data_IF_746731298968
#
_entry.id   IF_746731298968
#
_cell.length_a   1.000
_cell.length_b   1.000
_cell.length_c   1.000
_cell.angle_alpha   90.00
_cell.angle_beta   90.00
_cell.angle_gamma   90.00
#
_symmetry.space_group_name_H-M   'P 1'
#
loop_
_entity.id
_entity.type
_entity.pdbx_description
1 polymer ?
#
# COMPACT_ATOMS: atom_id res chain seq x y z
N UNK A 1 -16.73 -7.17 10.73
CA UNK A 1 -15.50 -7.74 9.71
C UNK A 1 -14.40 -6.92 10.37
N UNK A 2 -13.17 -7.52 10.07
CA UNK A 2 -11.89 -7.08 10.50
C UNK A 2 -11.15 -6.67 9.95
N UNK A 3 -11.01 -5.55 8.85
CA UNK A 3 -10.08 -5.34 8.11
C UNK A 3 -8.98 -5.41 8.04
N UNK A 4 -8.34 -5.87 6.58
CA UNK A 4 -7.40 -6.25 6.41
C UNK A 4 -5.77 -5.17 6.21
N UNK A 5 -4.98 -5.56 7.01
CA UNK A 5 -4.10 -4.49 6.88
C UNK A 5 -2.82 -4.80 5.65
N UNK A 6 -2.29 -3.97 4.88
CA UNK A 6 -1.46 -4.32 3.69
C UNK A 6 -0.67 -3.18 3.66
N UNK A 7 0.43 -3.19 2.69
CA UNK A 7 1.08 -1.73 2.64
C UNK A 7 1.57 -1.80 0.89
N UNK A 8 2.34 -0.71 0.78
CA UNK A 8 3.53 -0.76 -0.55
C UNK A 8 4.35 -0.60 -0.25
N UNK A 9 6.13 -1.58 -0.14
CA UNK A 9 6.43 -1.61 0.28
C UNK A 9 8.24 -1.70 -1.09
N UNK A 10 9.02 -1.19 -0.06
CA UNK A 10 10.27 -1.23 -1.49
C UNK A 10 10.43 -2.73 -2.14
N UNK A 11 11.02 -2.84 -2.90
CA UNK A 11 11.24 -3.78 -3.83
C UNK A 11 12.33 -4.68 -3.36
N UNK A 12 12.58 -5.84 -2.97
CA UNK A 12 13.94 -6.66 -3.26
C UNK A 12 14.36 -6.81 -4.66
N UNK A 13 15.47 -7.23 -4.79
CA UNK A 13 16.50 -7.62 -6.36
C UNK A 13 15.32 -8.52 -6.98
N UNK A 14 14.60 -9.18 -6.47
CA UNK A 14 13.66 -10.21 -7.06
C UNK A 14 11.66 -9.94 -7.26
N UNK A 15 11.79 -8.61 -6.86
CA UNK A 15 10.54 -7.94 -7.44
C UNK A 15 9.84 -8.24 -5.88
N UNK A 16 10.02 -8.50 -4.67
CA UNK A 16 8.88 -9.20 -3.64
C UNK A 16 9.30 -8.02 -2.73
N UNK A 17 8.00 -8.06 -1.93
CA UNK A 17 8.40 -6.76 -1.11
C UNK A 17 9.03 -6.95 -0.23
N UNK A 18 9.80 -5.89 0.29
CA UNK A 18 10.76 -6.20 1.76
C UNK A 18 10.12 -5.24 2.65
N UNK A 19 9.43 -6.13 3.93
CA UNK A 19 8.95 -5.61 5.02
C UNK A 19 9.57 -5.07 6.14
N UNK A 20 10.28 -4.68 6.02
CA UNK A 20 11.23 -3.71 7.06
C UNK A 20 11.17 -2.42 6.26
N UNK A 21 10.66 -2.32 4.69
CA UNK A 21 10.96 -1.11 4.29
C UNK A 21 9.49 -0.48 3.08
N UNK A 22 8.20 -0.93 4.37
CA UNK A 22 6.65 -0.14 3.68
C UNK A 22 6.82 1.58 3.89
N UNK A 23 6.49 1.64 2.89
CA UNK A 23 6.45 3.33 2.43
C UNK A 23 5.11 3.73 2.67
N UNK A 24 4.42 2.87 2.61
CA UNK A 24 2.72 3.46 2.60
C UNK A 24 1.82 2.44 3.01
N UNK A 25 0.70 2.49 3.59
CA UNK A 25 -0.01 1.37 5.02
C UNK A 25 -1.07 2.08 3.94
N UNK A 26 -1.88 0.71 4.75
CA UNK A 26 -3.64 0.71 4.36
C UNK A 26 -3.99 -0.12 4.76
N UNK A 27 -4.91 -0.01 4.72
CA UNK A 27 -6.50 -1.18 5.54
C UNK A 27 -7.75 -1.26 3.96
N UNK A 28 -7.62 -3.08 4.04
CA UNK A 28 -8.74 -2.74 3.04
C UNK A 28 -9.75 -3.57 3.89
N UNK A 29 -11.51 -3.19 3.34
CA UNK A 29 -12.62 -3.00 3.88
C UNK A 29 -12.88 -3.67 3.01
N UNK A 30 -14.31 -4.52 3.37
CA UNK A 30 -15.34 -5.07 2.20
C UNK A 30 -15.19 -4.64 1.01
N UNK A 31 -15.49 -3.45 0.96
CA UNK A 31 -15.99 -2.98 -0.59
C UNK A 31 -14.87 -1.18 -0.69
N UNK A 32 -13.75 -1.35 -0.03
CA UNK A 32 -12.76 -0.44 -0.25
C UNK A 32 -11.34 -0.63 0.41
N UNK A 33 -10.21 -0.48 -0.31
CA UNK A 33 -8.79 -0.03 -0.03
C UNK A 33 -8.65 1.51 0.55
N UNK A 34 -8.37 1.93 1.41
CA UNK A 34 -7.63 3.13 1.92
C UNK A 34 -6.36 3.07 1.82
N UNK A 35 -5.45 4.09 1.41
CA UNK A 35 -4.36 4.39 2.05
C UNK A 35 -4.18 5.12 2.44
N UNK A 36 -2.92 5.41 3.59
CA UNK A 36 -2.36 6.62 4.42
C UNK A 36 -0.82 6.57 4.12
N UNK A 37 -0.47 7.81 3.86
CA UNK A 37 0.85 8.43 4.03
C UNK A 37 1.14 9.56 4.22
N UNK A 38 2.60 10.11 4.84
CA UNK A 38 3.29 11.36 4.77
C UNK A 38 3.70 11.95 3.90
N UNK A 39 3.69 12.99 3.15
CA UNK A 39 4.36 13.63 2.04
C UNK A 39 5.01 15.06 2.75
N UNK A 40 5.73 15.43 2.99
CA UNK A 40 6.52 16.48 3.37
C UNK A 40 5.68 17.02 4.78
N UNK A 41 5.47 16.21 5.50
CA UNK A 41 4.71 16.36 7.10
C UNK A 41 3.41 16.65 6.28
N UNK A 42 2.82 16.27 5.77
CA UNK A 42 1.05 16.31 4.95
C UNK A 42 0.51 15.01 4.96
N UNK A 43 -0.58 14.63 5.20
CA UNK A 43 -1.27 13.38 5.60
C UNK A 43 -1.79 13.49 4.38
N UNK A 44 -1.88 12.41 3.50
CA UNK A 44 -2.17 11.87 2.26
C UNK A 44 -3.10 10.58 2.61
N UNK A 45 -4.17 10.67 2.09
CA UNK A 45 -4.72 9.18 1.71
C UNK A 45 -6.08 9.28 0.48
N UNK A 46 -5.50 8.15 0.60
CA UNK A 46 -6.06 7.95 -1.48
C UNK A 46 -7.07 6.41 -1.28
N UNK A 47 -8.28 6.48 -2.10
CA UNK A 47 -9.09 5.45 -1.93
C UNK A 47 -9.74 4.41 -2.80
N UNK A 48 -9.05 3.19 -3.24
CA UNK A 48 -9.33 2.39 -3.90
C UNK A 48 -10.59 1.11 -3.45
N UNK A 49 -11.01 0.52 -4.86
CA UNK A 49 -12.19 -0.93 -4.69
C UNK A 49 -10.96 -1.82 -3.77
N UNK A 50 -9.80 -2.26 -3.97
CA UNK A 50 -8.98 -3.36 -3.57
C UNK A 50 -7.55 -2.75 -3.02
N UNK A 51 -7.05 -3.58 -2.38
CA UNK A 51 -5.11 -3.47 -2.27
C UNK A 51 -4.44 -3.95 -3.87
N UNK A 52 -4.95 -4.62 -4.42
CA UNK A 52 -4.92 -4.79 -5.54
C UNK A 52 -4.98 -3.39 -6.41
N UNK A 53 -6.00 -2.71 -6.61
CA UNK A 53 -6.01 -1.74 -7.55
C UNK A 53 -5.44 -0.59 -6.88
N UNK A 54 -4.63 -0.40 -5.65
CA UNK A 54 -4.09 0.60 -5.44
C UNK A 54 -2.96 0.05 -5.88
N UNK A 55 -2.29 -1.11 -5.60
CA UNK A 55 -0.75 -1.35 -6.16
C UNK A 55 -0.42 -1.44 -7.77
N UNK A 56 -1.81 -1.54 -8.30
CA UNK A 56 -1.55 -1.42 -9.94
C UNK A 56 -1.22 0.02 -10.11
N UNK A 57 -1.81 0.88 -9.55
CA UNK A 57 -1.79 1.94 -9.47
C UNK A 57 -0.39 3.14 -8.57
N UNK A 58 -0.03 2.63 -7.84
CA UNK A 58 0.55 3.32 -6.59
C UNK A 58 1.77 2.78 -6.50
N UNK A 59 1.52 1.09 -6.96
CA UNK A 59 3.02 0.17 -6.93
C UNK A 59 3.75 0.42 -7.76
N UNK A 60 3.02 1.19 -9.11
CA UNK A 60 3.96 1.50 -10.43
C UNK A 60 4.47 2.98 -10.35
N UNK A 61 3.29 3.89 -9.68
CA UNK A 61 3.82 5.42 -9.86
C UNK A 61 5.10 5.56 -8.61
N UNK A 62 5.09 4.43 -7.44
CA UNK A 62 6.42 5.35 -6.76
C UNK A 62 7.16 4.11 -6.39
N UNK A 63 6.90 2.97 -7.32
CA UNK A 63 7.73 1.76 -7.88
C UNK A 63 7.89 1.01 -6.17
N UNK A 64 6.96 0.38 -5.64
CA UNK A 64 6.59 -0.33 -4.60
C UNK A 64 5.91 -1.62 -5.52
N UNK A 65 5.91 -2.38 -4.29
CA UNK A 65 5.04 -3.61 -4.33
C UNK A 65 4.00 -3.85 -2.75
N UNK A 66 3.31 -4.60 -3.31
CA UNK A 66 2.05 -5.03 -2.08
C UNK A 66 2.23 -5.82 -1.39
N UNK A 67 2.84 -5.55 -0.31
CA UNK A 67 3.10 -5.83 1.17
C UNK A 67 1.61 -6.17 1.94
N UNK A 68 1.68 -8.02 2.25
CA UNK A 68 0.56 -8.28 3.29
C UNK A 68 1.40 -9.09 4.51
N UNK A 69 1.46 -8.14 5.71
CA UNK A 69 1.39 -9.00 7.23
C UNK A 69 0.71 -10.27 7.06
#
# INVERSE_FOLDING_TARGET
MTPKIFGLAEKNTDGTPDPDKVQIWGMELETRAVLFWLERGRSQFAVFDTAENANARFGDLFNLTLYRP
#
